data_IF_054492713423
#
_entry.id   IF_054492713423
#
_cell.length_a   1.000
_cell.length_b   1.000
_cell.length_c   1.000
_cell.angle_alpha   90.00
_cell.angle_beta   90.00
_cell.angle_gamma   90.00
#
_symmetry.space_group_name_H-M   'P 1'
#
loop_
_entity.id
_entity.type
_entity.pdbx_description
1 polymer ?
#
# COMPACT_ATOMS: atom_id res chain seq x y z
N UNK A 1 33.82 20.78 -13.33
CA UNK A 1 33.32 19.29 -13.18
C UNK A 1 32.89 18.40 -14.53
N UNK A 2 33.50 17.68 -14.95
CA UNK A 2 32.93 17.00 -16.00
C UNK A 2 31.67 15.92 -16.06
N UNK A 3 31.20 15.92 -17.46
CA UNK A 3 29.91 15.49 -17.79
C UNK A 3 29.72 14.13 -16.92
N UNK A 4 30.52 13.05 -17.16
CA UNK A 4 30.46 11.93 -15.96
C UNK A 4 30.28 12.56 -14.31
N UNK A 5 31.26 13.02 -14.01
CA UNK A 5 31.00 13.57 -12.52
C UNK A 5 30.08 14.22 -12.23
N UNK A 6 28.77 15.00 -13.01
CA UNK A 6 27.60 15.32 -12.82
C UNK A 6 26.64 14.17 -13.04
N UNK A 7 27.13 12.98 -13.64
CA UNK A 7 26.14 12.05 -13.78
C UNK A 7 25.75 11.17 -12.30
N UNK A 8 27.44 10.80 -12.15
CA UNK A 8 27.73 10.29 -10.96
C UNK A 8 27.55 10.96 -9.77
N UNK A 9 27.75 12.31 -9.49
CA UNK A 9 26.75 12.69 -8.11
C UNK A 9 24.83 12.99 -8.33
N UNK A 10 24.49 12.96 -9.16
CA UNK A 10 22.82 13.06 -9.56
C UNK A 10 22.45 11.46 -9.29
N UNK A 11 23.54 10.52 -9.48
CA UNK A 11 23.20 9.12 -9.28
C UNK A 11 23.39 8.61 -7.81
N UNK A 12 24.36 9.65 -7.00
CA UNK A 12 24.65 9.22 -5.21
C UNK A 12 23.47 10.32 -4.47
N UNK A 13 23.19 10.92 -5.25
CA UNK A 13 22.13 12.23 -4.76
C UNK A 13 20.70 11.29 -4.98
N UNK A 14 20.05 10.49 -5.73
CA UNK A 14 18.99 10.15 -5.92
C UNK A 14 19.32 8.44 -4.88
N UNK A 15 20.03 7.92 -5.34
CA UNK A 15 20.28 6.99 -4.18
C UNK A 15 20.19 6.97 -2.36
N UNK A 16 21.00 8.54 -2.15
CA UNK A 16 20.68 8.56 -0.99
C UNK A 16 19.42 9.27 -0.74
N UNK A 17 18.43 10.36 -1.77
CA UNK A 17 17.49 10.49 -1.38
C UNK A 17 16.53 9.18 -1.02
N UNK A 18 16.65 8.56 -1.88
CA UNK A 18 16.03 6.81 -1.69
C UNK A 18 16.16 6.17 0.04
N UNK A 19 17.15 5.91 -0.03
CA UNK A 19 17.72 5.89 1.26
C UNK A 19 16.94 6.27 2.27
N UNK A 20 16.79 7.48 2.60
CA UNK A 20 16.22 8.19 3.25
C UNK A 20 14.87 7.95 3.26
N UNK A 21 13.96 7.71 2.28
CA UNK A 21 12.83 7.73 2.19
C UNK A 21 12.80 6.49 2.87
N UNK A 22 13.39 4.98 2.58
CA UNK A 22 12.95 4.39 3.07
C UNK A 22 12.98 3.88 4.13
N UNK A 23 14.38 4.65 4.80
CA UNK A 23 14.83 4.42 6.79
C UNK A 23 13.35 5.11 7.49
N UNK A 24 12.86 6.16 6.67
CA UNK A 24 11.53 6.95 7.22
C UNK A 24 10.59 5.84 7.85
N UNK A 25 10.50 4.36 7.22
CA UNK A 25 9.37 3.71 7.21
C UNK A 25 10.15 2.37 7.47
N UNK A 26 11.26 1.90 7.81
CA UNK A 26 12.05 1.22 8.59
C UNK A 26 11.39 -0.04 9.12
N UNK A 27 10.71 0.69 10.45
CA UNK A 27 9.75 0.04 11.71
C UNK A 27 9.05 -0.61 11.01
N UNK A 28 7.98 0.80 9.95
CA UNK A 28 6.60 0.06 9.58
C UNK A 28 6.57 -0.70 8.36
N UNK A 29 8.07 -1.03 7.48
CA UNK A 29 8.07 -2.13 7.00
C UNK A 29 8.69 -3.37 7.12
N UNK A 30 9.36 -3.56 8.55
CA UNK A 30 9.98 -4.49 9.50
C UNK A 30 8.09 -5.17 9.84
N UNK A 31 7.52 -4.34 10.62
CA UNK A 31 5.57 -4.79 10.88
C UNK A 31 4.72 -4.97 9.67
N UNK A 32 5.59 -4.27 8.70
CA UNK A 32 4.22 -4.83 7.16
C UNK A 32 4.81 -6.60 6.83
N UNK A 33 6.40 -6.41 6.49
CA UNK A 33 7.10 -7.19 5.88
C UNK A 33 6.69 -8.68 7.02
N UNK A 34 6.90 -8.58 8.47
CA UNK A 34 5.96 -10.06 9.06
C UNK A 34 4.91 -9.91 8.42
N UNK A 35 3.60 -9.25 8.73
CA UNK A 35 2.40 -9.70 8.85
C UNK A 35 1.96 -10.51 7.29
N UNK A 36 2.70 -9.40 6.28
CA UNK A 36 2.58 -9.98 4.75
C UNK A 36 3.53 -11.27 4.29
N UNK A 37 4.48 -11.54 4.84
CA UNK A 37 5.16 -12.59 5.55
C UNK A 37 4.38 -14.27 5.37
N UNK A 38 2.84 -13.80 6.56
CA UNK A 38 2.03 -14.52 7.29
C UNK A 38 1.58 -14.81 5.39
N UNK A 39 0.54 -13.99 5.19
CA UNK A 39 -0.54 -13.92 4.14
C UNK A 39 0.33 -14.96 2.99
N UNK A 40 1.82 -14.83 2.76
CA UNK A 40 2.54 -15.17 1.48
C UNK A 40 2.48 -16.85 1.80
N UNK A 41 2.52 -17.17 3.20
CA UNK A 41 2.61 -18.47 4.07
C UNK A 41 0.94 -19.62 3.51
N UNK A 42 -0.36 -18.25 3.52
CA UNK A 42 -1.58 -18.74 3.55
C UNK A 42 -1.67 -18.91 2.24
N UNK A 43 -0.54 -18.53 0.75
CA UNK A 43 -0.50 -18.26 -0.45
C UNK A 43 -1.91 -17.05 -1.09
N UNK A 44 -0.80 -16.37 -0.55
CA UNK A 44 -1.84 -15.02 -1.37
C UNK A 44 -0.54 -14.45 -1.58
N UNK A 45 -0.51 -13.91 -2.79
CA UNK A 45 0.54 -13.49 -3.25
C UNK A 45 -0.04 -11.67 -3.29
N UNK A 46 1.22 -11.04 -2.85
CA UNK A 46 1.03 -9.62 -2.92
C UNK A 46 2.68 -9.02 -4.28
N UNK A 47 2.12 -7.85 -3.94
CA UNK A 47 3.63 -7.16 -3.93
C UNK A 47 3.39 -5.30 -3.64
N UNK A 48 4.80 -4.99 -3.37
CA UNK A 48 4.55 -3.51 -3.20
C UNK A 48 5.21 -2.37 -3.87
N UNK A 49 4.62 -0.97 -4.04
CA UNK A 49 5.99 -0.28 -5.22
C UNK A 49 6.48 0.11 -3.83
N UNK A 50 7.61 0.47 -4.59
CA UNK A 50 8.53 1.16 -4.41
C UNK A 50 8.20 2.66 -3.47
N UNK A 51 8.47 2.52 -2.03
CA UNK A 51 7.84 2.96 -0.87
C UNK A 51 8.66 5.05 -1.18
N UNK A 52 9.77 4.96 -1.79
CA UNK A 52 10.36 6.28 -2.09
C UNK A 52 9.45 7.39 -3.42
N UNK A 53 8.27 6.34 -3.93
CA UNK A 53 7.61 7.09 -5.11
C UNK A 53 6.46 7.93 -3.69
N UNK A 54 6.04 7.52 -3.07
CA UNK A 54 4.94 8.10 -1.70
C UNK A 54 5.19 8.74 -0.50
N UNK A 55 5.09 9.69 -0.46
CA UNK A 55 5.44 10.85 0.60
C UNK A 55 5.71 10.10 2.29
N UNK A 56 4.06 9.44 2.00
CA UNK A 56 4.04 9.07 4.11
C UNK A 56 2.67 8.00 3.43
N UNK A 57 3.32 6.72 2.07
CA UNK A 57 2.12 5.67 2.35
C UNK A 57 2.81 4.52 1.96
N UNK A 58 2.46 3.12 1.98
CA UNK A 58 3.19 2.38 1.78
C UNK A 58 1.83 1.88 0.34
N UNK A 59 1.98 1.61 -0.60
CA UNK A 59 0.88 0.99 -1.77
C UNK A 59 1.33 -0.58 -1.55
N UNK A 60 0.02 -1.15 -1.81
CA UNK A 60 0.01 -2.60 -1.94
C UNK A 60 -0.96 -2.75 -3.39
N UNK A 61 -0.29 -3.69 -4.06
CA UNK A 61 -0.95 -4.23 -4.94
C UNK A 61 -0.68 -5.83 -5.21
N UNK A 62 -1.98 -6.58 -5.85
CA UNK A 62 -1.47 -7.77 -6.19
C UNK A 62 -1.57 -8.04 -7.61
N UNK A 63 -0.60 -9.12 -7.50
CA UNK A 63 -0.20 -9.02 -8.93
C UNK A 63 -1.11 -10.11 -9.87
N UNK A 64 -1.91 -10.04 -10.74
CA UNK A 64 -2.11 -10.97 -11.84
C UNK A 64 -3.33 -11.80 -11.62
N UNK A 65 -3.80 -12.38 -10.19
CA UNK A 65 -4.55 -13.25 -9.86
C UNK A 65 -5.93 -12.14 -8.97
N UNK A 66 -7.14 -12.06 -9.78
CA UNK A 66 -8.46 -11.73 -9.01
C UNK A 66 -8.91 -11.54 -7.51
N UNK A 67 -8.43 -12.93 -7.86
CA UNK A 67 -9.13 -13.84 -6.34
C UNK A 67 -8.18 -13.59 -5.09
N UNK A 68 -6.96 -13.13 -5.37
CA UNK A 68 -5.90 -13.05 -4.92
C UNK A 68 -5.85 -11.24 -4.04
N UNK A 69 -7.18 -10.67 -4.99
CA UNK A 69 -6.88 -9.04 -4.76
C UNK A 69 -7.72 -8.78 -3.03
N UNK A 70 -8.93 -9.62 -3.45
CA UNK A 70 -10.14 -10.06 -2.43
C UNK A 70 -9.43 -10.83 -0.81
N UNK A 71 -8.32 -11.75 -1.45
CA UNK A 71 -8.09 -12.61 0.22
C UNK A 71 -7.32 -11.90 0.82
N UNK A 72 -6.24 -10.72 -0.27
CA UNK A 72 -5.56 -10.10 1.38
C UNK A 72 -5.73 -8.68 1.26
N UNK A 73 -7.17 -8.46 0.98
CA UNK A 73 -7.58 -7.42 2.21
C UNK A 73 -8.66 -7.89 2.99
N UNK A 74 -9.53 -8.66 2.75
CA UNK A 74 -10.12 -10.15 3.89
C UNK A 74 -8.76 -10.56 4.94
N UNK A 75 -7.48 -10.57 4.76
CA UNK A 75 -6.13 -10.88 5.57
C UNK A 75 -6.06 -10.17 6.36
N UNK A 76 -6.43 -8.98 5.83
CA UNK A 76 -5.53 -7.66 6.87
C UNK A 76 -6.66 -7.22 7.51
N UNK A 77 -7.37 -6.95 7.10
CA UNK A 77 -8.90 -7.00 8.09
C UNK A 77 -9.03 -7.93 9.16
N UNK A 78 -9.10 -9.24 9.15
CA UNK A 78 -8.99 -10.17 9.88
C UNK A 78 -7.38 -10.28 10.79
N UNK A 79 -6.57 -9.85 10.53
CA UNK A 79 -5.44 -9.12 11.45
C UNK A 79 -5.51 -7.90 12.16
N UNK A 80 -7.17 -7.52 12.21
CA UNK A 80 -6.71 -6.33 13.00
C UNK A 80 -6.57 -4.67 11.91
N UNK A 81 -6.28 -5.07 10.51
CA UNK A 81 -7.01 -3.91 9.71
C UNK A 81 -8.23 -3.10 10.31
N UNK A 82 -8.46 -1.87 10.12
CA UNK A 82 -9.12 -1.16 9.63
C UNK A 82 -9.30 0.02 8.42
N UNK A 83 -10.50 0.12 7.60
CA UNK A 83 -10.49 0.68 6.74
C UNK A 83 -11.02 2.15 6.85
N UNK A 84 -9.89 3.05 6.86
CA UNK A 84 -10.12 4.34 7.18
C UNK A 84 -10.71 4.95 6.38
N UNK A 85 -10.47 4.91 4.95
CA UNK A 85 -11.08 5.68 3.59
C UNK A 85 -11.48 4.06 2.72
N UNK A 86 -12.84 4.88 1.72
CA UNK A 86 -12.54 3.88 0.25
C UNK A 86 -12.59 5.11 -1.04
N UNK A 87 -12.07 4.87 -2.12
CA UNK A 87 -12.73 5.80 -3.08
C UNK A 87 -12.52 4.44 -3.80
N UNK A 88 -13.13 5.06 -4.89
CA UNK A 88 -13.31 4.26 -6.30
C UNK A 88 -13.06 5.23 -7.38
N UNK A 89 -12.22 4.37 -8.45
CA UNK A 89 -11.80 5.78 -9.62
C UNK A 89 -12.21 4.88 -10.83
N UNK A 90 -11.79 5.26 -11.59
CA UNK A 90 -12.73 4.20 -13.45
C UNK A 90 -11.94 2.74 -13.41
N UNK A 91 -11.16 2.96 -12.60
CA UNK A 91 -10.17 1.29 -12.66
C UNK A 91 -10.11 0.32 -11.38
N UNK A 92 -9.96 1.28 -9.96
CA UNK A 92 -9.79 0.87 -9.66
C UNK A 92 -10.42 1.06 -8.28
N UNK A 93 -10.49 0.36 -7.02
CA UNK A 93 -11.30 0.86 -5.34
C UNK A 93 -10.22 0.98 -4.49
N UNK A 94 -9.83 2.08 -3.80
CA UNK A 94 -8.83 2.07 -3.28
C UNK A 94 -9.33 2.09 -1.88
N UNK A 95 -8.65 1.54 -0.68
CA UNK A 95 -8.60 1.23 0.54
C UNK A 95 -7.21 1.58 1.01
N UNK A 96 -7.85 2.68 2.12
CA UNK A 96 -6.71 3.58 2.97
C UNK A 96 -6.89 2.57 4.44
N UNK A 97 -5.86 1.75 4.04
CA UNK A 97 -5.65 0.85 5.60
C UNK A 97 -4.83 1.34 6.45
N UNK A 98 -5.53 1.02 7.76
CA UNK A 98 -4.62 1.05 9.25
C UNK A 98 -4.43 -0.14 9.78
N UNK A 99 -3.30 -0.52 9.53
CA UNK A 99 -2.53 -1.67 9.87
C UNK A 99 -2.35 -1.70 11.74
N UNK A 100 -2.11 -2.55 12.43
CA UNK A 100 -1.84 -2.31 13.80
C UNK A 100 -0.56 -2.71 13.47
N UNK A 101 0.53 -1.40 14.67
CA UNK A 101 1.80 -1.38 14.82
C UNK A 101 2.48 -0.97 13.38
N UNK A 102 1.78 -0.31 12.74
CA UNK A 102 2.53 0.54 11.58
C UNK A 102 2.24 1.61 11.66
N UNK A 103 2.56 2.79 11.54
CA UNK A 103 2.23 4.34 11.67
C UNK A 103 2.14 4.55 10.36
N UNK A 104 2.13 4.40 9.53
CA UNK A 104 2.25 4.85 7.75
C UNK A 104 0.64 4.33 7.13
N UNK A 105 -0.11 4.84 6.48
CA UNK A 105 -1.08 4.44 6.17
C UNK A 105 -0.67 3.43 4.70
N UNK A 106 -1.27 2.11 4.98
CA UNK A 106 -1.33 1.75 3.80
C UNK A 106 -2.68 1.26 2.56
N UNK A 107 -2.03 2.03 1.46
CA UNK A 107 -2.75 2.08 0.22
C UNK A 107 -3.28 0.38 -0.14
N UNK A 108 -4.50 -0.21 -0.06
CA UNK A 108 -4.09 -0.95 -1.39
C UNK A 108 -5.48 -1.00 -2.14
N UNK A 109 -5.04 -1.51 -3.73
CA UNK A 109 -5.69 -1.15 -4.62
C UNK A 109 -6.31 -2.61 -5.50
N UNK A 110 -7.55 -2.63 -5.48
CA UNK A 110 -8.18 -3.81 -6.32
C UNK A 110 -9.27 -3.34 -7.54
N UNK A 111 -8.86 -3.70 -8.30
CA UNK A 111 -9.41 -3.61 -9.68
C UNK A 111 -11.42 -3.65 -9.70
N UNK A 112 -11.56 -3.03 -10.23
CA UNK A 112 -13.33 -2.71 -10.21
C UNK A 112 -13.86 -3.24 -10.56
N UNK A 113 -13.23 -4.07 -11.44
CA UNK A 113 -14.15 -5.25 -11.90
C UNK A 113 -13.92 -6.69 -10.86
N UNK A 114 -13.34 -6.73 -10.40
CA UNK A 114 -13.49 -7.70 -9.13
C UNK A 114 -14.67 -7.65 -7.58
N UNK A 115 -15.44 -8.63 -8.05
CA UNK A 115 -16.37 -8.53 -6.66
C UNK A 115 -16.02 -8.80 -5.43
N UNK A 116 -16.16 -7.30 -4.44
CA UNK A 116 -16.33 -7.38 -3.26
C UNK A 116 -17.00 -7.50 -2.45
N UNK A 117 -16.96 -9.02 -1.30
CA UNK A 117 -17.81 -8.77 -0.76
C UNK A 117 -18.45 -7.28 -0.29
N UNK A 118 -20.27 -7.68 -0.05
CA UNK A 118 -21.38 -6.29 0.20
C UNK A 118 -20.64 -5.59 2.23
N UNK A 119 -20.48 -7.24 3.14
CA UNK A 119 -19.45 -6.88 4.36
C UNK A 119 -18.19 -5.76 4.34
N UNK A 120 -17.50 -5.97 3.18
CA UNK A 120 -16.53 -5.47 3.44
C UNK A 120 -16.45 -3.70 2.80
N UNK A 121 -17.84 -3.63 1.75
CA UNK A 121 -17.85 -2.40 0.94
C UNK A 121 -18.38 -1.45 2.07
N UNK A 122 -19.26 -1.99 2.80
CA UNK A 122 -20.05 -0.79 3.85
C UNK A 122 -18.99 -1.11 5.34
N UNK A 123 -18.05 -1.35 5.55
CA UNK A 123 -17.06 -1.11 6.93
C UNK A 123 -16.30 -0.42 6.96
N UNK A 124 -16.85 1.08 6.10
CA UNK A 124 -15.73 2.30 6.24
C UNK A 124 -16.11 3.10 7.52
N UNK A 125 -15.14 3.61 8.20
CA UNK A 125 -15.35 4.15 9.19
C UNK A 125 -16.42 5.20 8.81
N UNK A 126 -17.41 5.97 9.42
CA UNK A 126 -18.46 7.08 9.09
C UNK A 126 -17.72 8.38 8.87
N UNK A 127 -16.65 8.92 8.40
CA UNK A 127 -16.61 9.90 7.39
C UNK A 127 -16.31 10.47 6.57
N UNK A 128 -16.17 11.73 6.08
CA UNK A 128 -16.12 12.11 4.95
C UNK A 128 -16.49 11.74 3.40
N UNK A 129 -17.57 12.20 2.66
CA UNK A 129 -18.11 12.13 1.14
C UNK A 129 -17.54 13.75 1.19
N UNK A 130 -16.30 13.22 0.36
CA UNK A 130 -15.56 14.75 0.01
C UNK A 130 -16.32 15.25 -1.45
N UNK A 131 -17.88 15.66 -1.45
CA UNK A 131 -18.17 16.39 -2.57
C UNK A 131 -17.17 17.64 -2.67
N UNK A 132 -16.48 16.96 -4.44
CA UNK A 132 -15.76 18.27 -5.22
C UNK A 132 -17.04 19.23 -5.66
N UNK A 133 -16.67 20.49 -5.90
CA UNK A 133 -16.83 21.60 -6.41
C UNK A 133 -17.78 21.40 -8.09
#
# INVERSE_FOLDING_TARGET
>A
MRYSERLLLKAETEALARRTAIARFETDLDALGELLSTAHYEGIEWSTTDPAGFDHRIQLTTHWKKECSVALLCFLLAHGGVIERQIESDAYRHYTLRLPNIAAAVLYLIPRDIPVPEDIATATATDTCLATP
#
